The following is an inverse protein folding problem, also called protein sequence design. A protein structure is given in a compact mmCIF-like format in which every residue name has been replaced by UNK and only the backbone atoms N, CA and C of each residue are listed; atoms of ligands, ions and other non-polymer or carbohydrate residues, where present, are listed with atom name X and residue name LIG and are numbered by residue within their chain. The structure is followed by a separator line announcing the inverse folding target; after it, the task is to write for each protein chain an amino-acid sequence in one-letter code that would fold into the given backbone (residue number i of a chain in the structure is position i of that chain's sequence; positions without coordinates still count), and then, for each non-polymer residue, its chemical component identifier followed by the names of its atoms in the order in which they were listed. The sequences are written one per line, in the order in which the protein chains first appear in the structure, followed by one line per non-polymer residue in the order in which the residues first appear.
data_IF_876867157176
#
_entry.id   IF_876867157176
#
_cell.length_a   1.000
_cell.length_b   1.000
_cell.length_c   1.000
_cell.angle_alpha   90.00
_cell.angle_beta   90.00
_cell.angle_gamma   90.00
#
_symmetry.space_group_name_H-M   'P 1'
#
loop_
_entity.id
_entity.type
_entity.pdbx_description
1 polymer ?
#
# COMPACT_ATOMS: atom_id res chain seq x y z
N UNK A 1 0.57 15.46 20.15
CA UNK A 1 0.17 15.42 21.13
C UNK A 1 1.53 16.60 21.99
N UNK A 2 0.34 17.19 22.90
CA UNK A 2 0.57 18.71 23.69
C UNK A 2 1.48 18.16 24.49
N UNK A 3 1.42 17.00 25.53
CA UNK A 3 2.09 16.63 26.44
C UNK A 3 3.55 16.54 26.47
N UNK A 4 4.22 15.29 25.27
CA UNK A 4 5.15 15.77 24.56
C UNK A 4 6.23 16.66 24.17
N UNK A 5 5.60 17.68 23.68
CA UNK A 5 6.07 18.92 23.54
C UNK A 5 6.36 19.82 24.66
N UNK A 6 5.55 19.36 25.70
CA UNK A 6 5.89 20.18 26.92
C UNK A 6 6.76 19.44 27.78
N UNK A 7 6.54 18.64 27.77
CA UNK A 7 7.95 17.60 28.28
C UNK A 7 9.54 17.35 27.46
N UNK A 8 9.23 17.93 26.07
CA UNK A 8 10.07 17.88 25.51
C UNK A 8 10.94 20.01 25.75
N UNK A 9 10.31 20.09 25.80
CA UNK A 9 10.58 21.78 26.09
C UNK A 9 11.34 21.82 27.47
N UNK A 10 11.38 21.54 27.66
CA UNK A 10 12.16 21.43 29.52
C UNK A 10 13.75 21.83 29.14
N UNK A 11 14.83 22.41 29.53
CA UNK A 11 15.64 22.59 29.74
C UNK A 11 16.85 21.13 30.49
N UNK A 12 15.80 20.77 31.71
CA UNK A 12 16.12 20.02 32.24
C UNK A 12 15.80 18.45 32.29
N UNK A 13 16.22 17.50 32.15
CA UNK A 13 15.36 16.22 31.66
C UNK A 13 14.88 15.87 33.01
N UNK A 14 13.64 15.77 32.64
CA UNK A 14 11.99 15.94 33.61
C UNK A 14 12.47 14.21 33.64
N UNK A 15 12.01 14.14 35.47
CA UNK A 15 12.12 13.16 35.25
C UNK A 15 11.10 12.03 34.92
N UNK A 16 9.92 12.65 34.94
CA UNK A 16 9.03 12.00 34.46
C UNK A 16 9.12 11.93 33.11
N UNK A 17 9.17 12.17 32.08
CA UNK A 17 10.09 11.84 30.87
C UNK A 17 10.75 11.10 30.56
N UNK A 18 11.85 10.67 32.07
CA UNK A 18 12.98 9.38 32.26
C UNK A 18 12.02 8.25 32.20
N UNK A 19 11.20 8.58 32.89
CA UNK A 19 10.22 7.00 33.72
C UNK A 19 9.52 6.66 32.31
N UNK A 20 8.85 7.52 31.92
CA UNK A 20 8.24 6.83 30.24
C UNK A 20 8.73 5.95 29.41
N UNK A 21 9.93 7.02 29.19
CA UNK A 21 11.40 6.29 28.17
C UNK A 21 11.49 5.02 28.80
N UNK A 22 12.23 4.77 30.07
CA UNK A 22 12.22 3.39 30.55
C UNK A 22 11.13 2.37 30.82
N UNK A 23 9.70 2.82 30.94
CA UNK A 23 8.35 2.32 30.28
C UNK A 23 8.55 1.65 28.85
N UNK A 24 9.01 2.64 28.28
CA UNK A 24 8.71 2.32 26.67
C UNK A 24 9.84 1.46 26.54
N UNK A 25 10.76 1.21 27.11
CA UNK A 25 11.90 0.78 26.83
C UNK A 25 11.50 -1.20 27.21
N UNK A 26 10.87 -0.92 28.44
CA UNK A 26 10.25 -2.63 29.06
C UNK A 26 9.19 -2.83 27.92
N UNK A 27 8.07 -2.28 27.42
CA UNK A 27 7.46 -2.82 26.64
C UNK A 27 8.08 -3.09 25.54
N UNK A 28 9.01 -2.59 24.65
CA UNK A 28 10.09 -2.76 23.61
C UNK A 28 10.44 -4.27 24.00
N UNK A 29 11.44 -4.42 25.09
CA UNK A 29 12.26 -5.67 25.36
C UNK A 29 11.02 -6.82 25.54
N UNK A 30 9.83 -6.80 26.29
CA UNK A 30 8.88 -7.83 26.12
C UNK A 30 8.40 -7.69 24.68
N UNK A 31 7.84 -7.15 23.88
CA UNK A 31 7.47 -7.09 22.50
C UNK A 31 8.88 -7.97 21.43
N UNK A 32 9.94 -7.75 21.94
CA UNK A 32 11.09 -8.41 21.05
C UNK A 32 11.30 -9.82 21.50
N UNK A 33 11.00 -10.08 22.53
CA UNK A 33 11.05 -11.51 23.23
C UNK A 33 9.81 -12.45 22.58
N UNK A 34 8.66 -11.89 23.01
CA UNK A 34 7.55 -12.22 22.27
C UNK A 34 7.77 -12.53 20.33
N UNK A 35 8.06 -11.33 19.47
CA UNK A 35 8.71 -11.80 18.35
C UNK A 35 10.20 -12.31 18.39
N UNK A 36 10.75 -12.30 18.42
CA UNK A 36 11.99 -13.62 18.92
C UNK A 36 11.24 -14.97 18.99
N UNK A 37 10.39 -15.06 19.81
CA UNK A 37 9.60 -16.20 20.25
C UNK A 37 8.67 -17.13 19.06
N UNK A 38 7.72 -16.16 18.94
CA UNK A 38 6.70 -16.07 18.38
C UNK A 38 6.66 -16.27 16.08
N UNK A 39 6.52 -17.28 15.52
CA UNK A 39 7.12 -17.11 14.43
C UNK A 39 5.41 -16.70 13.71
N UNK A 40 4.27 -16.69 14.32
CA UNK A 40 3.06 -16.41 13.56
C UNK A 40 3.26 -14.71 14.44
N UNK A 41 3.73 -13.81 15.37
CA UNK A 41 3.84 -12.93 15.78
C UNK A 41 4.83 -11.92 14.37
N UNK A 42 5.81 -12.59 13.79
CA UNK A 42 7.23 -12.29 13.15
C UNK A 42 6.18 -12.14 11.76
N UNK A 43 5.18 -13.22 11.03
CA UNK A 43 4.70 -13.04 10.26
C UNK A 43 3.85 -11.95 9.86
N UNK A 44 2.87 -11.73 11.00
CA UNK A 44 1.88 -10.73 10.88
C UNK A 44 2.53 -9.16 11.28
N UNK A 45 3.83 -9.37 11.99
CA UNK A 45 4.33 -7.71 11.79
C UNK A 45 5.29 -8.02 10.02
N UNK A 46 5.38 -8.54 9.43
CA UNK A 46 6.21 -8.56 8.48
C UNK A 46 4.71 -8.27 7.34
N UNK A 47 3.61 -8.99 7.21
CA UNK A 47 2.96 -8.80 6.44
C UNK A 47 2.34 -6.91 6.89
N UNK A 48 2.17 -6.64 7.88
CA UNK A 48 1.88 -5.36 8.05
C UNK A 48 2.75 -4.56 7.11
N UNK A 49 4.29 -4.55 7.41
CA UNK A 49 5.39 -4.13 7.11
C UNK A 49 5.45 -4.36 5.43
N UNK A 50 4.99 -4.98 4.89
CA UNK A 50 4.69 -5.89 3.10
C UNK A 50 3.88 -4.54 2.84
N UNK A 51 2.87 -4.29 3.60
CA UNK A 51 1.27 -3.60 3.14
C UNK A 51 2.20 -2.29 3.15
N UNK A 52 2.58 -2.01 4.10
CA UNK A 52 2.55 -0.31 4.33
C UNK A 52 3.79 -0.11 3.29
N UNK A 53 5.22 -0.92 2.95
CA UNK A 53 5.92 -0.63 1.45
C UNK A 53 5.77 -0.40 0.78
N UNK A 54 4.34 -1.40 0.27
CA UNK A 54 4.07 -1.81 -1.26
C UNK A 54 3.31 -0.22 -1.52
N UNK A 55 1.73 0.10 -0.26
CA UNK A 55 1.43 1.47 -0.04
C UNK A 55 2.17 2.36 -0.75
N UNK A 56 3.61 3.03 0.23
CA UNK A 56 4.43 3.75 -0.44
C UNK A 56 4.93 3.39 -1.67
N UNK A 57 5.95 2.68 -2.10
CA UNK A 57 5.50 2.19 -3.58
C UNK A 57 5.05 2.89 -4.60
N UNK A 58 3.90 2.41 -4.20
CA UNK A 58 2.56 3.19 -4.49
C UNK A 58 2.65 4.73 -4.97
N UNK A 59 2.52 4.85 -4.05
CA UNK A 59 2.24 6.30 -3.44
C UNK A 59 3.43 7.15 -4.33
N UNK A 60 4.52 6.26 -4.47
CA UNK A 60 6.18 7.40 -5.04
C UNK A 60 5.69 7.33 -6.06
N UNK A 61 5.29 6.15 -7.36
CA UNK A 61 4.94 6.00 -8.40
C UNK A 61 4.29 6.89 -9.29
N UNK A 62 2.95 6.77 -8.20
CA UNK A 62 1.94 7.59 -8.56
C UNK A 62 2.29 9.41 -8.60
N UNK A 63 3.59 9.67 -7.66
CA UNK A 63 4.15 11.11 -7.17
C UNK A 63 5.49 11.04 -7.83
N UNK A 64 5.73 11.13 -8.81
CA UNK A 64 6.98 10.41 -9.33
C UNK A 64 7.30 12.15 -9.82
N UNK A 65 7.04 13.13 -9.82
CA UNK A 65 7.92 14.40 -9.88
C UNK A 65 8.38 14.70 -8.49
N UNK A 66 8.91 15.90 -8.10
CA UNK A 66 9.81 16.25 -7.03
C UNK A 66 10.58 14.92 -6.34
N UNK A 67 10.89 14.00 -6.78
CA UNK A 67 11.32 12.99 -5.92
C UNK A 67 10.21 12.33 -4.74
N UNK A 68 8.78 12.80 -4.88
CA UNK A 68 7.85 11.81 -3.77
C UNK A 68 8.34 13.30 -2.49
N UNK A 69 8.66 14.39 -2.84
CA UNK A 69 8.27 15.13 -1.61
C UNK A 69 7.90 16.24 -2.08
N UNK A 70 6.68 16.53 -1.30
CA UNK A 70 5.69 18.03 -1.34
C UNK A 70 6.27 18.96 -0.59
N UNK A 71 6.94 19.51 -1.85
CA UNK A 71 7.47 21.19 -1.28
C UNK A 71 6.81 22.27 -1.43
N UNK A 72 5.34 22.35 -1.33
CA UNK A 72 4.82 23.68 -0.84
C UNK A 72 4.84 24.44 0.26
N UNK A 73 4.80 25.99 -0.02
CA UNK A 73 5.09 26.65 1.20
C UNK A 73 4.27 26.90 2.20
N UNK A 74 3.01 26.32 1.70
CA UNK A 74 1.45 26.61 3.08
C UNK A 74 1.79 25.08 3.57
N UNK A 75 1.21 24.97 4.65
CA UNK A 75 0.48 23.75 4.86
C UNK A 75 -1.02 23.20 4.33
N UNK A 76 -1.75 24.37 4.04
CA UNK A 76 -2.86 23.95 3.26
C UNK A 76 -2.73 23.18 1.83
N UNK A 77 -1.77 23.82 1.09
CA UNK A 77 -1.26 23.73 0.16
C UNK A 77 -0.75 21.81 -0.21
N UNK A 78 0.02 21.56 1.24
CA UNK A 78 0.51 20.11 1.26
C UNK A 78 -0.22 19.24 1.49
N UNK A 79 -1.57 19.62 2.41
CA UNK A 79 -2.90 18.79 2.99
C UNK A 79 -3.12 18.52 1.42
N UNK A 80 -3.69 19.60 0.53
CA UNK A 80 -4.46 19.53 -0.48
C UNK A 80 -3.17 18.61 -1.53
N UNK A 81 -2.72 18.13 -2.00
CA UNK A 81 -1.44 17.70 -2.38
C UNK A 81 -1.51 16.27 -2.17
N UNK A 82 -1.64 16.20 -0.55
CA UNK A 82 -1.33 14.89 -0.27
C UNK A 82 -2.85 14.50 -0.10
N UNK A 83 -3.76 15.03 -0.31
CA UNK A 83 -5.21 14.60 -0.55
C UNK A 83 -5.70 13.93 -1.70
N UNK A 84 -4.84 14.43 -3.21
CA UNK A 84 -5.22 14.70 -4.23
C UNK A 84 -4.35 13.39 -4.40
N UNK A 85 -3.31 12.57 -4.17
CA UNK A 85 -1.90 11.70 -4.06
C UNK A 85 -3.33 10.53 -3.16
N UNK A 86 -3.68 10.55 -2.39
CA UNK A 86 -4.51 9.55 -1.58
C UNK A 86 -5.51 9.30 -2.33
N UNK A 87 -6.43 10.36 -3.43
CA UNK A 87 -7.55 10.09 -4.09
C UNK A 87 -7.04 8.96 -5.30
N UNK A 88 -6.10 9.47 -5.94
CA UNK A 88 -5.85 8.38 -7.04
C UNK A 88 -5.27 7.15 -6.74
N UNK A 89 -4.51 7.22 -5.87
CA UNK A 89 -3.85 5.96 -5.13
C UNK A 89 -5.40 5.09 -4.65
N UNK A 90 -6.03 5.82 -4.43
CA UNK A 90 -7.62 4.70 -3.67
C UNK A 90 -7.90 4.13 -5.02
N UNK A 91 -8.17 5.40 -6.03
CA UNK A 91 -9.21 4.79 -7.48
C UNK A 91 -8.03 3.63 -7.80
N UNK A 92 -6.80 4.00 -8.00
CA UNK A 92 -5.82 2.74 -8.46
C UNK A 92 -6.50 1.08 -7.67
N UNK A 93 -5.70 1.49 -6.35
CA UNK A 93 -6.50 0.06 -5.53
C UNK A 93 -7.90 -0.36 -5.33
N UNK A 94 -8.85 0.70 -6.11
CA UNK A 94 -10.64 0.09 -6.62
C UNK A 94 -9.95 -0.69 -7.48
N UNK A 95 -10.00 -0.18 -8.44
CA UNK A 95 -9.93 -0.56 -10.14
C UNK A 95 -8.88 -1.89 -9.52
N UNK A 96 -7.96 -1.87 -9.10
CA UNK A 96 -6.84 -3.37 -9.42
C UNK A 96 -7.90 -4.60 -8.29
N UNK A 97 -8.83 -3.90 -7.19
CA UNK A 97 -9.84 -5.09 -6.60
C UNK A 97 -10.52 -5.78 -7.10
N UNK A 98 -11.38 -4.59 -8.40
CA UNK A 98 -12.31 -5.28 -9.26
C UNK A 98 -11.92 -5.97 -10.92
N UNK A 99 -10.68 -5.84 -10.75
CA UNK A 99 -10.44 -6.16 -12.08
C UNK A 99 -9.53 -7.89 -11.21
N UNK A 100 -9.21 -8.01 -10.35
CA UNK A 100 -8.67 -9.07 -9.64
C UNK A 100 -9.86 -10.17 -9.77
N UNK A 101 -10.74 -9.11 -9.00
CA UNK A 101 -12.25 -9.94 -8.62
C UNK A 101 -12.80 -11.13 -10.43
N UNK A 102 -12.64 -9.86 -11.23
CA UNK A 102 -13.37 -10.24 -12.57
C UNK A 102 -12.28 -11.57 -12.89
N UNK A 103 -10.77 -11.22 -12.77
CA UNK A 103 -9.56 -12.46 -13.13
C UNK A 103 -10.24 -13.44 -12.48
N UNK A 104 -10.28 -13.88 -11.01
CA UNK A 104 -10.63 -15.00 -10.10
C UNK A 104 -11.97 -14.97 -11.03
N UNK A 105 -12.76 -15.01 -11.16
CA UNK A 105 -14.07 -15.25 -11.77
C UNK A 105 -14.08 -16.12 -12.92
N UNK A 106 -13.47 -15.16 -13.96
CA UNK A 106 -12.65 -16.10 -15.19
C UNK A 106 -12.07 -17.18 -15.09
N UNK A 107 -11.06 -17.07 -14.13
CA UNK A 107 -10.44 -18.56 -14.11
C UNK A 107 -11.05 -19.46 -13.79
N UNK A 108 -11.67 -19.23 -12.64
CA UNK A 108 -13.21 -20.11 -11.84
C UNK A 108 -13.70 -20.46 -13.05
N UNK A 109 -14.10 -19.52 -13.52
CA UNK A 109 -14.66 -20.15 -14.97
C UNK A 109 -14.62 -21.08 -16.28
N UNK A 110 -13.14 -20.95 -16.19
CA UNK A 110 -11.92 -22.04 -16.97
C UNK A 110 -11.79 -22.96 -16.02
N UNK A 111 -12.55 -23.50 -15.13
CA UNK A 111 -12.14 -24.53 -14.28
C UNK A 111 -10.62 -24.22 -13.21
N UNK A 112 -10.07 -23.56 -12.94
CA UNK A 112 -8.72 -23.31 -12.33
C UNK A 112 -9.70 -23.48 -10.91
N UNK A 113 -8.88 -24.45 -10.13
CA UNK A 113 -8.91 -24.62 -9.11
C UNK A 113 -8.40 -23.17 -8.22
N UNK A 114 -9.13 -22.30 -7.68
CA UNK A 114 -8.16 -20.70 -7.07
C UNK A 114 -9.06 -20.89 -5.61
N UNK A 115 -8.16 -21.59 -4.23
CA UNK A 115 -9.14 -21.36 -2.87
C UNK A 115 -8.52 -20.07 -2.51
N UNK A 116 -10.01 -19.81 -1.73
CA UNK A 116 -9.92 -18.37 -1.19
C UNK A 116 -9.18 -18.12 -0.01
N UNK A 117 -8.89 -19.06 0.32
CA UNK A 117 -7.54 -18.77 1.48
C UNK A 117 -6.42 -18.68 1.06
N UNK A 118 -6.39 -18.46 -0.36
CA UNK A 118 -5.04 -18.16 -0.72
C UNK A 118 -4.84 -16.91 -1.59
N UNK A 119 -6.68 -16.25 -1.72
CA UNK A 119 -6.83 -15.28 -2.62
C UNK A 119 -6.67 -13.84 -0.98
N UNK A 120 -6.66 -14.05 0.04
CA UNK A 120 -6.36 -13.06 1.30
C UNK A 120 -5.21 -12.48 0.75
N UNK A 121 -3.85 -13.45 0.63
CA UNK A 121 -2.44 -12.97 0.16
C UNK A 121 -2.39 -12.10 -0.72
N UNK A 122 -3.45 -11.89 -1.74
CA UNK A 122 -3.12 -11.13 -3.07
C UNK A 122 -3.50 -9.23 -2.58
N UNK A 123 -2.52 -8.82 -3.06
CA UNK A 123 -2.20 -7.24 -2.58
C UNK A 123 -2.86 -6.77 -3.71
N UNK A 124 -3.52 -5.61 -4.04
CA UNK A 124 -4.53 -4.71 -4.76
C UNK A 124 -3.16 -3.05 -5.14
N UNK A 125 -2.68 -3.64 -4.56
CA UNK A 125 -1.32 -2.47 -4.47
C UNK A 125 -0.41 -2.30 -5.60
N UNK A 126 -0.39 -3.36 -6.33
CA UNK A 126 0.67 -3.89 -7.54
C UNK A 126 0.29 -2.31 -8.50
N UNK A 127 0.93 -1.73 -9.33
CA UNK A 127 0.90 -0.84 -10.26
C UNK A 127 1.47 -0.82 -11.68
N UNK A 128 2.34 -1.74 -11.92
CA UNK A 128 3.56 -2.20 -13.11
C UNK A 128 2.82 -2.54 -14.19
N UNK A 129 1.58 -2.73 -14.33
CA UNK A 129 0.82 -3.00 -15.32
C UNK A 129 -0.33 -1.61 -15.72
N UNK A 130 -0.10 -0.54 -14.60
CA UNK A 130 -0.67 0.86 -14.97
C UNK A 130 0.79 1.74 -15.60
N UNK A 131 0.02 2.37 -17.00
CA UNK A 131 0.37 3.12 -17.38
C UNK A 131 0.34 4.70 -16.68
N UNK A 132 1.30 5.15 -16.08
CA UNK A 132 2.06 5.99 -14.97
C UNK A 132 2.19 7.46 -15.56
N UNK A 133 2.68 7.06 -16.39
CA UNK A 133 3.73 8.28 -17.26
C UNK A 133 4.10 7.49 -18.80
N UNK A 134 3.34 8.79 -19.53
CA UNK A 134 3.44 8.49 -21.22
C UNK A 134 2.61 9.40 -21.72
N UNK A 135 2.28 8.98 -22.89
CA UNK A 135 1.17 9.62 -23.78
C UNK A 135 -0.25 8.78 -23.24
N UNK A 136 -1.11 9.36 -23.27
CA UNK A 136 -2.72 8.91 -23.13
C UNK A 136 -3.10 9.60 -24.74
N UNK A 137 -3.83 7.92 -24.95
CA UNK A 137 -4.85 8.76 -25.96
C UNK A 137 -6.17 8.58 -25.48
N UNK A 138 -7.02 9.45 -26.08
CA UNK A 138 -8.53 9.48 -25.71
C UNK A 138 -9.36 8.89 -26.45
N UNK A 139 -8.64 8.70 -28.12
CA UNK A 139 -9.54 9.39 -29.16
C UNK A 139 -9.89 8.18 -29.83
N UNK A 140 -10.34 6.50 -28.92
CA UNK A 140 -10.44 5.29 -28.86
C UNK A 140 -11.46 5.07 -28.09
N UNK A 141 -13.13 5.14 -28.46
CA UNK A 141 -14.39 4.62 -28.04
C UNK A 141 -13.67 3.41 -28.00
N UNK A 142 -13.13 2.79 -26.37
CA UNK A 142 -12.97 1.89 -25.95
C UNK A 142 -14.67 1.44 -25.91
N UNK A 143 -14.79 0.09 -26.69
CA UNK A 143 -16.23 -0.86 -26.29
C UNK A 143 -15.85 -1.38 -24.93
N UNK A 144 -16.49 -1.22 -24.27
CA UNK A 144 -16.79 -1.67 -22.81
C UNK A 144 -18.50 -2.31 -22.52
N UNK A 145 -18.54 -2.76 -23.29
CA UNK A 145 -19.76 -3.29 -23.51
C UNK A 145 -20.11 -3.99 -21.62
N UNK A 146 -19.60 -4.24 -20.72
CA UNK A 146 -19.85 -4.02 -19.09
C UNK A 146 -19.64 -3.33 -18.44
N UNK A 147 -18.97 -2.04 -19.08
CA UNK A 147 -18.60 -1.00 -18.21
C UNK A 147 -17.31 -0.86 -17.75
N UNK A 148 -16.58 -2.14 -18.07
CA UNK A 148 -15.20 -2.59 -18.44
C UNK A 148 -14.77 -2.91 -19.32
N UNK A 149 -12.81 -3.12 -19.14
CA UNK A 149 -11.68 -3.33 -20.02
C UNK A 149 -11.73 -4.69 -20.00
N UNK A 150 -11.64 -5.37 -21.14
CA UNK A 150 -11.40 -6.95 -21.60
C UNK A 150 -9.97 -7.07 -20.65
N UNK A 151 -10.44 -8.36 -20.22
CA UNK A 151 -8.87 -9.10 -19.28
C UNK A 151 -7.80 -9.08 -20.47
N UNK A 152 -6.73 -9.16 -20.11
CA UNK A 152 -5.29 -9.41 -20.61
C UNK A 152 -5.05 -10.79 -20.04
N UNK A 153 -5.93 -11.75 -21.42
CA UNK A 153 -5.49 -13.22 -21.69
C UNK A 153 -3.99 -13.88 -21.86
N UNK A 154 -3.11 -13.98 -20.69
CA UNK A 154 -2.06 -15.01 -21.17
C UNK A 154 -2.17 -15.38 -22.62
N UNK A 155 -0.83 -14.90 -23.98
CA UNK A 155 -0.71 -15.25 -24.78
C UNK A 155 -0.59 -17.01 -24.73
N UNK A 156 -1.12 -18.34 -25.23
CA UNK A 156 -0.64 -19.38 -24.76
C UNK A 156 0.96 -19.51 -24.78
N UNK A 157 1.14 -20.07 -23.87
CA UNK A 157 2.62 -20.41 -23.88
C UNK A 157 2.85 -21.54 -24.37
N UNK A 158 3.71 -21.18 -25.60
CA UNK A 158 4.21 -22.09 -26.96
C UNK A 158 4.86 -23.46 -25.67
N UNK A 159 4.43 -24.54 -25.51
CA UNK A 159 5.44 -25.15 -24.78
C UNK A 159 5.94 -25.72 -26.07
N UNK A 160 7.28 -25.55 -25.67
CA UNK A 160 8.44 -26.09 -26.59
C UNK A 160 8.49 -27.45 -26.19
N UNK A 161 8.65 -28.05 -27.19
CA UNK A 161 9.04 -29.64 -27.51
C UNK A 161 10.58 -30.03 -26.97
#
# INVERSE_FOLDING_TARGET
STILKKLSASPKESQLARALRELGRIERSLFMIEWYSSPALRRRCQAGLNKGEAAHKLKRAVFFHERGEIRDRSFESQAFRASGLNLVVSAIVHWNTVYIERAVTHLRKMHREIPDHLLKHVSPLSWEHINLTGIYTWDAEHQMPEGFRSLRLPARLRHAA
#
